data_IF_471070733531
#
_entry.id   IF_471070733531
#
_cell.length_a   1.000
_cell.length_b   1.000
_cell.length_c   1.000
_cell.angle_alpha   90.00
_cell.angle_beta   90.00
_cell.angle_gamma   90.00
#
_symmetry.space_group_name_H-M   'P 1'
#
loop_
_entity.id
_entity.type
_entity.pdbx_description
1 polymer ?
#
# COMPACT_ATOMS: atom_id res chain seq x y z
N UNK A 1 -27.83 -24.08 37.72
CA UNK A 1 -28.38 -23.09 36.77
C UNK A 1 -27.38 -22.08 37.02
N UNK A 2 -26.07 -21.84 36.82
CA UNK A 2 -25.21 -20.65 36.75
C UNK A 2 -24.92 -19.93 35.32
N UNK A 3 -24.71 -18.93 34.80
CA UNK A 3 -24.21 -18.61 33.70
C UNK A 3 -23.43 -17.52 34.07
N UNK A 4 -21.81 -17.66 34.38
CA UNK A 4 -20.87 -16.90 34.83
C UNK A 4 -20.86 -15.69 33.07
N UNK A 5 -20.45 -14.42 33.17
CA UNK A 5 -20.66 -13.38 32.11
C UNK A 5 -19.25 -13.23 31.95
N UNK A 6 -18.12 -13.98 30.92
CA UNK A 6 -17.26 -13.42 30.70
C UNK A 6 -16.82 -11.97 30.01
N UNK A 7 -16.19 -11.36 31.03
CA UNK A 7 -15.53 -9.88 30.39
C UNK A 7 -14.56 -9.88 29.72
N UNK A 8 -15.26 -9.40 28.12
CA UNK A 8 -14.41 -9.54 27.02
C UNK A 8 -13.95 -7.62 27.11
N UNK A 9 -12.55 -7.94 27.60
CA UNK A 9 -11.55 -6.48 27.21
C UNK A 9 -11.79 -6.12 25.49
N UNK A 10 -12.52 -5.10 25.75
CA UNK A 10 -13.29 -4.52 24.06
C UNK A 10 -11.41 -3.49 24.06
N UNK A 11 -10.24 -3.72 23.06
CA UNK A 11 -9.45 -3.07 22.89
C UNK A 11 -10.12 -1.90 21.64
N UNK A 12 -10.62 -1.02 22.41
CA UNK A 12 -10.86 0.68 21.25
C UNK A 12 -9.81 0.53 20.53
N UNK A 13 -9.13 0.15 19.28
CA UNK A 13 -8.32 0.82 18.62
C UNK A 13 -9.30 2.30 18.08
N UNK A 14 -8.90 3.44 18.27
CA UNK A 14 -9.22 4.44 18.04
C UNK A 14 -8.13 5.11 16.87
N UNK A 15 -8.49 4.27 15.71
CA UNK A 15 -7.90 4.97 14.63
C UNK A 15 -8.21 6.66 14.27
N UNK A 16 -7.70 7.70 14.31
CA UNK A 16 -7.99 8.77 14.36
C UNK A 16 -8.67 9.01 12.76
N UNK A 17 -9.83 9.16 12.92
CA UNK A 17 -10.90 10.00 11.65
C UNK A 17 -9.90 10.94 10.84
N UNK A 18 -8.58 11.35 10.36
CA UNK A 18 -8.86 12.09 9.55
C UNK A 18 -9.95 12.62 8.64
N UNK A 19 -10.40 13.49 8.79
CA UNK A 19 -12.09 13.88 8.13
C UNK A 19 -12.34 13.74 6.45
N UNK A 20 -13.17 12.80 6.56
CA UNK A 20 -14.18 12.64 5.33
C UNK A 20 -13.43 13.68 4.92
N UNK A 21 -13.30 14.07 3.93
CA UNK A 21 -13.76 15.56 3.03
C UNK A 21 -13.89 14.63 1.38
N UNK A 22 -15.57 14.81 1.64
CA UNK A 22 -16.72 13.83 1.04
C UNK A 22 -16.73 14.48 -0.69
N UNK A 23 -15.56 14.17 -1.56
CA UNK A 23 -15.55 14.44 -2.94
C UNK A 23 -16.23 13.09 -3.75
N UNK A 24 -17.66 13.41 -4.07
CA UNK A 24 -17.95 12.41 -4.66
C UNK A 24 -16.80 11.84 -5.57
N UNK A 25 -16.46 10.36 -4.92
CA UNK A 25 -15.71 9.35 -6.07
C UNK A 25 -16.43 8.46 -6.80
N UNK A 26 -15.84 9.06 -8.49
CA UNK A 26 -15.69 7.55 -9.47
C UNK A 26 -15.13 7.08 -8.55
N UNK A 27 -14.88 5.46 -8.19
CA UNK A 27 -14.32 4.80 -7.73
C UNK A 27 -13.36 4.13 -8.48
N UNK A 28 -12.07 4.88 -8.61
CA UNK A 28 -10.64 4.86 -8.87
C UNK A 28 -10.24 4.20 -7.41
N UNK A 29 -10.01 3.05 -8.07
CA UNK A 29 -9.10 2.19 -6.80
C UNK A 29 -7.72 2.81 -6.09
N UNK A 30 -7.96 2.66 -5.08
CA UNK A 30 -6.48 3.34 -4.50
C UNK A 30 -5.26 2.60 -4.57
N UNK A 31 -4.53 3.79 -5.14
CA UNK A 31 -3.13 3.51 -5.35
C UNK A 31 -2.18 3.67 -4.34
N UNK A 32 -2.87 4.14 -3.36
CA UNK A 32 -1.68 4.44 -1.82
C UNK A 32 -0.98 3.50 -1.31
N UNK A 33 0.18 3.49 -0.37
CA UNK A 33 0.43 2.42 -0.52
C UNK A 33 1.14 1.52 -1.29
N UNK A 34 0.57 1.88 -2.72
CA UNK A 34 1.49 1.31 -3.76
C UNK A 34 2.74 1.66 -3.99
N UNK A 35 3.31 0.80 -5.07
CA UNK A 35 4.86 1.48 -5.88
C UNK A 35 4.62 2.27 -6.93
N UNK A 36 5.70 3.30 -7.12
CA UNK A 36 4.85 4.06 -7.80
C UNK A 36 4.71 3.54 -9.32
N UNK A 37 5.15 2.11 -9.54
CA UNK A 37 5.80 0.96 -10.58
C UNK A 37 4.38 0.28 -11.10
N UNK A 38 3.78 -0.22 -9.68
CA UNK A 38 2.77 -1.00 -9.86
C UNK A 38 1.65 -0.26 -10.21
N UNK A 39 1.55 1.49 -9.08
CA UNK A 39 0.62 2.09 -9.82
C UNK A 39 0.56 2.49 -11.23
N UNK A 40 1.51 2.83 -11.80
CA UNK A 40 1.45 2.83 -13.02
C UNK A 40 1.05 1.87 -13.83
N UNK A 41 1.72 -0.07 -13.70
CA UNK A 41 0.86 -0.58 -14.24
C UNK A 41 -0.64 -1.04 -14.20
N UNK A 42 -1.30 -0.91 -12.69
CA UNK A 42 -2.45 -0.56 -12.93
C UNK A 42 -3.41 0.69 -14.03
N UNK A 43 -2.61 1.86 -13.66
CA UNK A 43 -3.02 2.75 -14.06
C UNK A 43 -3.51 2.86 -15.69
N UNK A 44 -2.34 2.09 -16.29
CA UNK A 44 -1.86 1.99 -17.38
C UNK A 44 -3.06 0.66 -18.00
N UNK A 45 -3.35 -0.09 -17.06
CA UNK A 45 -4.39 -1.23 -17.51
C UNK A 45 -5.97 -0.70 -17.44
N UNK A 46 -5.77 0.60 -17.11
CA UNK A 46 -7.52 1.30 -17.11
C UNK A 46 -7.75 2.39 -17.32
N UNK A 47 -6.51 2.87 -18.63
CA UNK A 47 -6.40 3.55 -19.51
C UNK A 47 -6.51 5.15 -18.47
N UNK A 48 -6.38 5.07 -17.33
CA UNK A 48 -6.71 6.25 -16.19
C UNK A 48 -5.23 7.56 -16.36
N UNK A 49 -5.31 8.54 -17.18
CA UNK A 49 -4.52 9.71 -16.70
C UNK A 49 -3.53 10.15 -15.56
N UNK A 50 -2.49 10.01 -15.11
CA UNK A 50 -1.71 9.86 -13.86
C UNK A 50 -0.98 11.19 -14.10
N UNK A 51 -0.49 11.88 -12.74
CA UNK A 51 -0.10 13.15 -13.38
C UNK A 51 0.92 13.39 -11.19
N UNK A 52 2.19 13.58 -11.41
CA UNK A 52 2.84 13.67 -9.88
C UNK A 52 2.84 15.05 -9.80
N UNK A 53 2.10 15.52 -8.53
CA UNK A 53 2.07 16.45 -7.73
C UNK A 53 3.11 17.07 -7.12
N UNK A 54 3.74 15.80 -6.00
CA UNK A 54 4.80 16.06 -5.41
C UNK A 54 5.23 15.33 -4.90
N UNK A 55 6.72 15.23 -5.00
CA UNK A 55 7.76 14.02 -4.29
C UNK A 55 8.69 14.39 -2.85
N UNK A 56 8.34 13.43 -2.03
CA UNK A 56 9.52 13.80 -0.64
C UNK A 56 10.80 12.90 -0.47
N UNK A 57 11.58 13.33 -0.83
CA UNK A 57 13.38 12.55 -0.74
C UNK A 57 13.23 12.17 -1.96
N UNK A 58 14.57 11.76 -2.28
CA UNK A 58 15.34 11.34 -3.50
C UNK A 58 16.36 10.20 -3.36
N UNK A 59 15.85 9.70 -2.21
CA UNK A 59 16.55 8.07 -2.21
C UNK A 59 16.08 7.09 -3.05
N UNK A 60 14.99 6.73 -3.29
CA UNK A 60 14.47 5.38 -4.18
C UNK A 60 14.01 5.91 -5.21
N UNK A 61 14.46 4.72 -6.29
CA UNK A 61 14.26 4.89 -7.86
C UNK A 61 12.77 5.17 -7.93
N UNK A 62 12.34 6.07 -8.69
CA UNK A 62 11.00 6.62 -9.22
C UNK A 62 9.84 5.58 -9.04
N UNK A 63 10.64 4.46 -9.59
CA UNK A 63 9.23 3.71 -9.42
C UNK A 63 8.89 2.48 -7.96
N UNK A 64 9.96 2.70 -7.47
CA UNK A 64 9.83 2.20 -6.02
C UNK A 64 9.82 3.01 -4.88
N UNK A 65 9.37 4.63 -5.25
CA UNK A 65 8.41 5.26 -4.42
C UNK A 65 7.04 4.83 -4.22
N UNK A 66 6.33 5.49 -3.20
CA UNK A 66 5.35 5.22 -2.60
C UNK A 66 4.14 6.27 -2.85
N UNK A 67 3.27 5.72 -3.59
CA UNK A 67 2.52 6.57 -3.01
C UNK A 67 1.44 6.84 -1.86
N UNK A 68 1.76 8.00 -1.35
CA UNK A 68 1.42 8.48 -0.02
C UNK A 68 -0.16 9.49 -0.12
N UNK A 69 -0.25 10.09 -1.44
CA UNK A 69 -1.85 10.35 -1.87
C UNK A 69 -1.91 10.50 -2.78
N UNK A 70 -3.54 10.15 -3.18
CA UNK A 70 -3.85 10.33 -4.46
C UNK A 70 -5.06 11.59 -4.45
N UNK A 71 -5.44 12.26 -5.47
CA UNK A 71 -6.43 12.84 -5.52
C UNK A 71 -6.73 13.26 -7.08
N UNK A 72 -8.17 12.93 -7.46
CA UNK A 72 -9.10 12.59 -8.37
C UNK A 72 -9.32 14.49 -9.10
N UNK A 73 -8.44 14.88 -9.97
CA UNK A 73 -8.75 15.97 -10.78
C UNK A 73 -9.87 15.66 -11.63
N UNK A 74 -11.42 16.46 -11.58
CA UNK A 74 -12.06 16.02 -12.56
C UNK A 74 -11.86 16.75 -14.39
N UNK A 75 -12.30 16.89 -14.82
CA UNK A 75 -12.34 17.48 -16.18
C UNK A 75 -13.33 18.63 -15.67
N UNK A 76 -12.44 19.67 -16.32
CA UNK A 76 -13.29 20.79 -17.05
C UNK A 76 -14.75 20.74 -17.28
N UNK A 77 -14.79 19.89 -17.91
CA UNK A 77 -16.45 20.09 -18.50
C UNK A 77 -16.52 18.30 -19.16
N UNK A 78 -17.71 17.57 -19.52
CA UNK A 78 -17.97 16.30 -20.14
C UNK A 78 -16.95 16.51 -21.95
N UNK A 79 -16.52 15.58 -22.03
CA UNK A 79 -15.26 15.56 -23.44
C UNK A 79 -13.86 16.67 -23.53
N UNK A 80 -13.69 17.02 -22.70
CA UNK A 80 -12.34 18.33 -22.64
C UNK A 80 -11.52 17.00 -22.97
N UNK A 81 -10.83 17.38 -23.63
CA UNK A 81 -9.50 17.28 -24.53
C UNK A 81 -8.33 17.67 -23.67
N UNK A 82 -8.43 19.50 -23.47
CA UNK A 82 -6.85 20.03 -23.33
C UNK A 82 -7.25 19.74 -21.47
N UNK A 83 -7.99 18.99 -20.96
CA UNK A 83 -8.05 19.29 -19.57
C UNK A 83 -9.07 17.98 -19.25
N UNK A 84 -8.04 17.28 -19.26
CA UNK A 84 -8.87 15.35 -19.13
C UNK A 84 -9.03 15.17 -17.66
N UNK A 85 -10.11 14.25 -17.07
CA UNK A 85 -9.80 13.97 -15.83
C UNK A 85 -8.42 13.33 -15.40
N UNK A 86 -7.67 13.33 -14.44
CA UNK A 86 -6.33 12.96 -14.20
C UNK A 86 -6.36 12.44 -12.63
N UNK A 87 -5.29 11.52 -12.38
CA UNK A 87 -4.85 11.04 -10.53
C UNK A 87 -4.07 11.60 -11.01
N UNK A 88 -3.83 12.80 -9.57
CA UNK A 88 -2.84 13.51 -9.34
C UNK A 88 -2.32 12.66 -8.14
N UNK A 89 -0.91 12.35 -7.99
CA UNK A 89 0.05 11.64 -7.07
C UNK A 89 1.09 12.04 -6.36
N UNK A 90 1.30 11.66 -5.28
CA UNK A 90 1.92 12.63 -4.46
C UNK A 90 2.83 11.28 -3.73
N UNK A 91 4.31 10.91 -4.20
CA UNK A 91 5.10 10.49 -3.96
C UNK A 91 6.14 10.72 -2.86
N UNK A 92 6.36 9.60 -2.10
CA UNK A 92 7.62 9.41 -0.91
C UNK A 92 8.72 8.38 -1.39
N UNK A 93 9.87 8.98 -1.73
CA UNK A 93 10.76 8.21 -2.62
C UNK A 93 12.07 8.26 -1.52
N UNK A 94 11.52 8.06 -0.41
CA UNK A 94 12.07 7.91 1.10
C UNK A 94 12.10 6.40 1.62
N UNK A 95 13.09 5.88 2.02
CA UNK A 95 13.00 4.32 2.31
C UNK A 95 12.24 4.00 3.32
N UNK A 96 11.83 2.55 3.11
CA UNK A 96 10.88 2.26 3.71
C UNK A 96 11.15 1.87 5.68
N UNK A 97 12.22 1.92 5.40
CA UNK A 97 12.67 1.54 7.13
C UNK A 97 14.29 2.09 6.83
N UNK A 98 14.53 3.38 8.04
CA UNK A 98 16.19 4.18 8.02
C UNK A 98 16.81 3.00 7.93
N UNK A 99 18.32 3.33 6.83
CA UNK A 99 19.11 2.99 7.26
C UNK A 99 20.46 3.66 7.30
N UNK A 100 21.66 2.96 7.39
CA UNK A 100 23.13 3.84 7.87
C UNK A 100 23.51 5.17 6.42
N UNK A 101 22.56 4.90 4.90
CA UNK A 101 22.73 5.48 4.26
C UNK A 101 21.94 5.96 3.50
N UNK A 102 20.63 5.54 3.89
CA UNK A 102 19.37 5.99 3.44
C UNK A 102 18.36 6.62 4.49
N UNK A 103 17.58 7.56 3.99
CA UNK A 103 16.65 8.08 5.39
C UNK A 103 15.57 7.33 5.32
N UNK A 104 14.51 7.41 5.94
CA UNK A 104 13.75 6.48 6.06
C UNK A 104 12.68 6.76 7.17
N UNK A 105 11.95 5.66 7.55
CA UNK A 105 10.89 5.63 8.69
C UNK A 105 11.77 4.95 9.55
N UNK A 106 12.00 5.25 11.00
CA UNK A 106 12.66 4.71 12.19
C UNK A 106 12.20 3.70 13.30
N UNK A 107 13.28 2.70 12.75
CA UNK A 107 13.25 1.23 13.34
C UNK A 107 12.45 0.71 14.83
N UNK A 108 12.17 2.11 15.25
CA UNK A 108 11.45 2.50 16.39
C UNK A 108 10.35 2.86 16.37
N UNK A 109 9.88 3.58 15.13
CA UNK A 109 8.38 4.34 14.99
C UNK A 109 7.60 2.66 14.95
N UNK A 110 6.07 2.74 15.03
CA UNK A 110 5.44 1.98 14.67
C UNK A 110 5.53 1.70 13.62
N UNK A 111 5.57 2.40 12.70
CA UNK A 111 5.44 2.15 10.81
C UNK A 111 7.01 1.62 10.61
N UNK A 112 8.35 1.87 11.16
CA UNK A 112 8.87 1.18 10.61
C UNK A 112 9.25 0.13 11.26
N UNK A 113 8.61 -0.37 12.70
CA UNK A 113 8.53 -2.14 13.07
C UNK A 113 7.49 -2.45 12.29
N UNK A 114 6.69 -2.14 11.64
CA UNK A 114 5.57 -3.13 10.44
C UNK A 114 6.36 -3.25 9.75
N UNK A 115 7.39 -2.16 8.74
CA UNK A 115 7.93 -2.48 7.69
C UNK A 115 9.29 -3.36 8.17
N UNK A 116 9.80 -3.37 8.75
CA UNK A 116 10.83 -4.23 9.28
C UNK A 116 10.11 -5.45 9.38
N UNK A 117 9.86 -5.95 9.75
CA UNK A 117 8.73 -7.32 10.19
C UNK A 117 8.14 -7.64 8.68
N UNK A 118 7.62 -7.09 8.02
CA UNK A 118 7.29 -7.46 6.60
C UNK A 118 8.33 -7.94 5.89
N UNK A 119 9.40 -6.71 5.57
CA UNK A 119 10.99 -7.03 5.01
C UNK A 119 10.97 -8.39 5.41
N UNK A 120 11.18 -8.91 6.68
CA UNK A 120 11.65 -10.07 7.26
C UNK A 120 10.58 -11.31 6.85
N UNK A 121 9.39 -10.91 7.01
CA UNK A 121 8.73 -12.16 6.36
C UNK A 121 8.49 -12.60 4.73
N UNK A 122 8.52 -11.51 4.13
CA UNK A 122 8.92 -11.51 2.63
C UNK A 122 10.82 -12.26 2.12
N UNK A 123 11.65 -11.62 3.50
CA UNK A 123 12.82 -12.70 3.27
C UNK A 123 12.81 -14.17 3.32
N UNK A 124 12.38 -14.10 4.47
CA UNK A 124 11.93 -15.67 5.01
C UNK A 124 11.15 -16.46 3.88
N UNK A 125 10.29 -15.87 3.75
CA UNK A 125 9.19 -17.16 2.42
C UNK A 125 10.13 -16.81 1.32
N UNK A 126 11.04 -16.27 0.72
CA UNK A 126 11.87 -15.84 -0.54
C UNK A 126 13.18 -17.02 0.10
N UNK A 127 14.06 -16.99 0.94
CA UNK A 127 15.12 -17.49 1.00
C UNK A 127 15.09 -18.81 1.79
N UNK A 128 14.04 -19.12 2.38
CA UNK A 128 13.76 -20.48 3.43
C UNK A 128 13.82 -21.57 3.01
N UNK A 129 13.55 -22.68 3.19
CA UNK A 129 12.68 -23.53 2.43
C UNK A 129 11.45 -23.93 3.11
N UNK A 130 11.81 -23.75 4.43
CA UNK A 130 10.39 -23.20 5.55
C UNK A 130 9.14 -22.54 4.81
N UNK A 131 9.91 -21.45 4.59
CA UNK A 131 9.42 -20.18 4.22
C UNK A 131 8.39 -20.45 2.43
N UNK A 132 8.86 -21.16 1.97
CA UNK A 132 8.33 -21.92 0.34
C UNK A 132 7.24 -23.01 0.84
N UNK A 133 7.51 -23.67 1.62
CA UNK A 133 7.01 -24.87 2.41
C UNK A 133 5.24 -24.38 3.01
N UNK A 134 5.68 -23.04 3.85
CA UNK A 134 4.58 -22.49 4.28
C UNK A 134 3.91 -21.51 2.82
N UNK A 135 4.18 -21.15 2.29
CA UNK A 135 3.78 -20.86 0.89
C UNK A 135 2.56 -21.61 0.15
N UNK A 136 2.99 -22.65 0.07
CA UNK A 136 2.72 -23.93 -1.00
C UNK A 136 1.62 -24.39 -0.01
N UNK A 137 1.58 -24.74 1.30
CA UNK A 137 0.66 -25.14 1.98
C UNK A 137 -0.65 -24.40 2.44
N UNK A 138 -0.01 -23.02 2.12
CA UNK A 138 -0.91 -22.00 2.56
C UNK A 138 -1.74 -21.45 1.02
N UNK A 139 -0.88 -21.81 -0.35
CA UNK A 139 -1.67 -21.59 -1.05
C UNK A 139 -2.63 -22.68 -1.92
N UNK A 140 -2.77 -24.03 -1.15
CA UNK A 140 -2.87 -25.69 -1.19
C UNK A 140 -4.76 -24.89 -0.29
N UNK A 141 -4.67 -24.64 1.18
CA UNK A 141 -5.75 -24.25 2.10
C UNK A 141 -6.80 -22.78 1.08
N UNK A 142 -6.10 -22.12 0.94
CA UNK A 142 -6.73 -20.67 0.33
C UNK A 142 -6.17 -20.39 -1.05
N UNK A 143 -7.08 -21.49 -2.04
CA UNK A 143 -6.38 -21.48 -3.64
C UNK A 143 -7.11 -20.20 -3.97
N UNK A 144 -8.49 -19.40 -3.57
CA UNK A 144 -9.15 -18.28 -4.11
C UNK A 144 -8.65 -17.29 -3.75
N UNK A 145 -7.71 -17.10 -2.76
CA UNK A 145 -6.81 -15.81 -2.86
C UNK A 145 -6.37 -15.21 -3.56
N UNK A 146 -5.95 -13.63 -4.03
CA UNK A 146 -5.07 -12.94 -4.53
C UNK A 146 -3.60 -13.27 -3.52
N UNK A 147 -2.60 -14.44 -4.04
CA UNK A 147 -1.73 -14.51 -3.82
C UNK A 147 -0.79 -13.60 -4.50
N UNK A 148 -0.57 -12.90 -5.11
CA UNK A 148 -0.23 -11.25 -5.58
C UNK A 148 0.21 -10.75 -4.43
N UNK A 149 -0.36 -10.53 -3.60
CA UNK A 149 -0.43 -9.64 -2.56
C UNK A 149 0.54 -9.81 -1.21
N UNK A 150 1.02 -11.05 -1.41
CA UNK A 150 1.84 -11.83 -0.72
C UNK A 150 3.61 -11.68 -1.04
N UNK A 151 4.01 -11.09 -0.36
CA UNK A 151 5.35 -10.66 -1.30
C UNK A 151 6.34 -12.13 -0.57
N UNK A 152 7.02 -12.62 -1.69
CA UNK A 152 7.98 -13.51 -1.54
C UNK A 152 7.29 -15.09 -1.74
N UNK A 153 6.42 -15.45 -1.99
CA UNK A 153 5.90 -16.37 -2.39
C UNK A 153 5.56 -16.58 -3.75
N UNK A 154 5.79 -17.62 -4.66
CA UNK A 154 5.37 -17.87 -5.83
C UNK A 154 3.89 -17.21 -6.14
N UNK A 155 3.78 -16.84 -7.17
CA UNK A 155 2.58 -16.18 -8.61
C UNK A 155 1.83 -17.34 -8.82
#
# INVERSE_FOLDING_TARGET
>A
MGKVLSFAVALTIMVGALADAAAANATVPSMVGKTYGEAQGLLSKWKLASEITTTLGTELSRNDCIVVNQQLRPASHFGAINSPAKLLLSLDCTAVVASATHPGNSAGSPEGRAAKQAEILAWWRTNTPEGQAWCTENQSAHPNWDWSLIKGCPK
#
